data_IF_389955812989
#
_entry.id   IF_389955812989
#
_cell.length_a   1.000
_cell.length_b   1.000
_cell.length_c   1.000
_cell.angle_alpha   90.00
_cell.angle_beta   90.00
_cell.angle_gamma   90.00
#
_symmetry.space_group_name_H-M   'P 1'
#
loop_
_entity.id
_entity.type
_entity.pdbx_description
1 polymer ?
#
# COMPACT_ATOMS: atom_id res chain seq x y z
N UNK A 1 -0.49 -4.27 19.12
CA UNK A 1 0.65 -4.54 20.40
C UNK A 1 1.83 -3.40 19.30
N UNK A 2 1.80 -2.62 20.35
CA UNK A 2 3.17 -1.08 19.90
C UNK A 2 4.66 -1.96 19.58
N UNK A 3 5.18 -1.95 18.86
CA UNK A 3 6.67 -2.61 18.69
C UNK A 3 7.46 -1.71 18.11
N UNK A 4 8.70 -1.35 18.64
CA UNK A 4 9.48 -0.66 18.66
C UNK A 4 10.41 -1.24 18.34
N UNK A 5 11.34 -1.47 16.64
CA UNK A 5 12.95 -1.76 16.33
C UNK A 5 14.12 -0.73 17.29
N UNK A 6 14.61 -1.55 18.19
CA UNK A 6 16.02 -1.30 18.78
C UNK A 6 17.12 -2.06 18.33
N UNK A 7 16.96 -3.11 17.09
CA UNK A 7 18.31 -3.40 16.83
C UNK A 7 18.23 -3.89 15.49
N UNK A 8 18.48 -3.05 14.13
CA UNK A 8 18.17 -3.15 13.01
C UNK A 8 19.33 -4.18 12.46
N UNK A 9 20.10 -4.30 13.14
CA UNK A 9 21.30 -5.34 12.88
C UNK A 9 21.05 -6.75 12.51
N UNK A 10 20.03 -7.33 13.25
CA UNK A 10 18.92 -8.72 12.97
C UNK A 10 18.20 -8.52 11.70
N UNK A 11 18.19 -7.77 10.71
CA UNK A 11 17.49 -7.61 9.72
C UNK A 11 18.08 -7.96 8.18
N UNK A 12 19.49 -7.11 8.29
CA UNK A 12 20.33 -7.46 7.61
C UNK A 12 21.09 -8.29 7.23
N UNK A 13 21.43 -9.42 7.67
CA UNK A 13 21.67 -10.65 7.06
C UNK A 13 21.09 -11.61 6.35
N UNK A 14 19.34 -10.76 6.58
CA UNK A 14 18.23 -11.80 6.03
C UNK A 14 18.41 -11.48 4.23
N UNK A 15 19.01 -10.24 4.22
CA UNK A 15 19.08 -10.12 2.57
C UNK A 15 20.43 -10.04 2.09
N UNK A 16 21.41 -11.24 2.69
CA UNK A 16 22.76 -11.17 2.34
C UNK A 16 22.82 -12.18 1.26
N UNK A 17 23.43 -11.33 0.20
CA UNK A 17 23.39 -12.28 -1.29
C UNK A 17 21.99 -11.64 -1.66
N UNK A 18 21.03 -10.86 -1.56
CA UNK A 18 19.77 -10.63 -2.51
C UNK A 18 20.73 -9.78 -3.40
N UNK A 19 20.74 -9.85 -4.66
CA UNK A 19 21.09 -9.02 -6.25
C UNK A 19 19.69 -7.89 -6.45
N UNK A 20 18.91 -8.08 -5.65
CA UNK A 20 17.72 -6.75 -6.13
C UNK A 20 17.61 -6.22 -5.04
N UNK A 21 17.62 -4.59 -5.03
CA UNK A 21 17.04 -3.56 -4.31
C UNK A 21 16.08 -3.59 -3.95
N UNK A 22 15.03 -3.83 -2.98
CA UNK A 22 13.89 -2.86 -2.25
C UNK A 22 13.10 -2.44 -2.90
N UNK A 23 14.38 -1.03 -3.19
CA UNK A 23 13.58 -0.34 -4.05
C UNK A 23 12.97 -0.12 -5.66
N UNK A 24 13.92 -1.25 -5.93
CA UNK A 24 13.23 -1.68 -7.52
C UNK A 24 11.69 -2.23 -7.64
N UNK A 25 11.67 -3.23 -6.51
CA UNK A 25 11.03 -3.94 -6.41
C UNK A 25 9.50 -3.31 -5.78
N UNK A 26 9.30 -2.29 -5.34
CA UNK A 26 8.59 -1.58 -4.49
C UNK A 26 8.01 -0.32 -4.97
N UNK A 27 6.73 0.67 -5.00
CA UNK A 27 6.31 1.66 -5.56
C UNK A 27 5.19 2.20 -4.27
N UNK A 28 5.37 3.98 -4.45
CA UNK A 28 4.69 4.24 -3.73
C UNK A 28 4.49 5.93 -4.07
N UNK A 29 3.33 6.54 -3.86
CA UNK A 29 2.92 7.80 -3.75
C UNK A 29 2.59 8.47 -2.31
N UNK A 30 3.19 9.85 -1.91
CA UNK A 30 2.58 10.46 -0.42
C UNK A 30 3.12 11.90 -1.30
N UNK A 31 1.64 12.39 -0.10
CA UNK A 31 1.07 13.70 -0.45
C UNK A 31 1.68 14.45 1.00
N UNK A 32 2.41 15.19 0.50
CA UNK A 32 2.99 15.55 2.13
C UNK A 32 1.89 16.98 2.32
N UNK A 33 1.43 17.88 3.15
CA UNK A 33 1.47 18.86 3.76
C UNK A 33 2.22 19.77 4.68
N UNK A 34 2.91 20.97 4.07
CA UNK A 34 3.74 21.66 5.01
C UNK A 34 4.73 20.71 5.12
N UNK A 35 5.47 19.80 4.49
CA UNK A 35 6.37 18.85 4.46
C UNK A 35 6.38 17.48 5.22
N UNK A 36 5.05 17.26 5.80
CA UNK A 36 4.38 16.15 6.52
C UNK A 36 3.59 14.98 5.60
N UNK A 37 3.78 13.94 6.11
CA UNK A 37 2.85 12.96 5.20
C UNK A 37 1.28 13.71 5.79
N UNK A 38 0.31 13.72 5.28
CA UNK A 38 -1.03 13.27 5.13
C UNK A 38 -1.32 12.20 4.39
N UNK A 39 -1.61 11.91 3.47
CA UNK A 39 -2.17 10.49 2.65
C UNK A 39 -1.00 9.90 1.90
N UNK A 40 -0.64 8.31 2.31
CA UNK A 40 0.19 7.13 1.35
C UNK A 40 -0.51 6.01 0.51
N UNK A 41 -0.36 5.71 -0.48
CA UNK A 41 -0.57 4.54 -1.00
C UNK A 41 0.80 3.99 -1.55
N UNK A 42 0.83 2.98 -1.17
CA UNK A 42 2.05 1.94 -1.71
C UNK A 42 1.95 0.83 -1.79
N UNK A 43 2.90 -0.35 -2.24
CA UNK A 43 2.81 -1.74 -2.12
C UNK A 43 3.23 -2.01 -0.87
N UNK A 44 2.14 -2.87 -0.18
CA UNK A 44 2.36 -4.00 0.85
C UNK A 44 3.42 -4.75 0.45
N UNK A 45 2.86 -5.34 -0.32
CA UNK A 45 3.98 -6.32 -0.91
C UNK A 45 4.03 -6.61 -2.41
N UNK A 46 5.23 -7.33 -2.72
CA UNK A 46 5.45 -7.48 -4.00
C UNK A 46 5.77 -8.44 -4.51
N UNK A 47 5.45 -8.67 -5.70
CA UNK A 47 5.45 -10.22 -6.19
C UNK A 47 5.89 -10.14 -7.97
N UNK A 48 6.28 -11.09 -8.40
CA UNK A 48 6.69 -11.00 -10.18
C UNK A 48 5.60 -10.56 -10.51
N UNK A 49 5.60 -9.37 -11.67
CA UNK A 49 4.54 -8.69 -12.52
C UNK A 49 3.62 -8.22 -11.39
N UNK A 50 3.60 -7.70 -10.30
CA UNK A 50 2.65 -7.09 -9.50
C UNK A 50 2.87 -6.43 -7.86
N UNK A 51 2.25 -6.14 -7.38
CA UNK A 51 1.71 -5.91 -5.91
C UNK A 51 0.73 -5.52 -5.08
N UNK A 52 0.48 -5.88 -3.82
CA UNK A 52 -0.66 -5.54 -3.31
C UNK A 52 -0.38 -3.99 -2.71
N UNK A 53 -1.75 -3.79 -2.95
CA UNK A 53 -1.85 -2.31 -3.15
C UNK A 53 -1.94 -1.65 -1.03
N UNK A 54 -1.74 -0.91 -0.63
CA UNK A 54 -1.58 0.20 0.91
C UNK A 54 -2.33 1.03 0.57
N UNK A 55 -2.70 1.75 0.88
CA UNK A 55 -3.37 2.69 1.32
C UNK A 55 -3.86 3.10 2.71
N UNK A 56 -3.31 4.38 2.54
CA UNK A 56 -3.40 5.36 4.64
C UNK A 56 -3.19 6.79 3.91
N UNK A 57 -4.51 7.17 4.86
CA UNK A 57 -4.91 8.63 4.82
C UNK A 57 -5.06 9.39 6.79
N UNK A 58 -4.16 9.71 7.12
CA UNK A 58 -3.80 10.30 8.44
C UNK A 58 -5.69 10.62 8.78
N UNK A 59 -6.04 10.52 10.02
CA UNK A 59 -7.26 10.90 10.55
C UNK A 59 -7.91 11.59 10.37
N UNK A 60 -7.38 13.14 10.71
CA UNK A 60 -7.67 14.59 10.38
C UNK A 60 -7.43 15.22 8.87
N UNK A 61 -7.23 14.37 7.64
CA UNK A 61 -7.01 14.96 6.50
C UNK A 61 -8.07 13.58 5.70
N UNK A 62 -8.63 12.97 6.03
CA UNK A 62 -9.57 11.74 5.43
C UNK A 62 -10.89 12.71 4.98
N UNK A 63 -11.68 11.71 3.78
CA UNK A 63 -12.59 12.44 2.99
C UNK A 63 -12.05 14.17 2.56
N UNK A 64 -11.29 14.21 1.97
CA UNK A 64 -10.35 15.03 1.07
C UNK A 64 -10.03 14.96 0.00
N UNK A 65 -10.35 13.66 -0.66
CA UNK A 65 -10.20 12.76 -1.64
C UNK A 65 -8.35 12.38 -1.98
N UNK A 66 -8.01 12.45 -0.69
CA UNK A 66 -6.57 12.22 -0.88
C UNK A 66 -5.92 10.75 -1.29
N UNK A 67 -6.60 10.00 -1.06
CA UNK A 67 -6.52 8.43 -0.97
C UNK A 67 -6.59 8.26 -2.16
N UNK A 68 -7.75 8.87 -2.89
CA UNK A 68 -8.11 8.57 -4.32
C UNK A 68 -7.05 9.06 -5.14
N UNK A 69 -6.22 9.76 -4.61
CA UNK A 69 -5.02 10.49 -5.57
C UNK A 69 -3.48 9.74 -5.77
N UNK A 70 -3.72 9.69 -4.03
CA UNK A 70 -2.45 8.41 -3.80
C UNK A 70 -2.51 6.94 -4.90
N UNK A 71 -4.00 6.41 -4.43
CA UNK A 71 -4.30 5.12 -5.19
C UNK A 71 -3.80 5.23 -6.60
N UNK A 72 -4.42 6.34 -7.31
CA UNK A 72 -4.62 6.81 -8.57
C UNK A 72 -3.27 6.65 -9.55
N UNK A 73 -2.54 7.26 -8.50
CA UNK A 73 -0.92 7.63 -8.88
C UNK A 73 -0.32 6.08 -9.09
N UNK A 74 -0.12 5.72 -7.87
CA UNK A 74 0.40 3.98 -7.71
C UNK A 74 -0.13 3.20 -8.66
N UNK A 75 -1.46 3.72 -9.20
CA UNK A 75 -1.60 2.37 -10.19
C UNK A 75 -1.25 3.04 -11.45
N UNK A 76 -1.39 3.79 -11.82
CA UNK A 76 -0.96 4.31 -12.92
C UNK A 76 0.88 4.07 -13.32
N UNK A 77 1.46 4.47 -12.33
CA UNK A 77 3.22 3.97 -12.34
C UNK A 77 3.16 2.23 -12.24
N UNK A 78 2.23 1.50 -11.76
CA UNK A 78 2.01 -0.13 -11.85
C UNK A 78 1.93 -0.40 -12.97
N UNK A 79 0.99 0.07 -13.67
CA UNK A 79 0.68 -0.14 -15.41
C UNK A 79 2.22 0.71 -16.70
N UNK A 80 2.36 1.54 -16.31
CA UNK A 80 3.83 1.74 -16.34
C UNK A 80 4.95 1.08 -16.46
N UNK A 81 4.99 0.14 -15.76
CA UNK A 81 5.91 -0.74 -15.32
C UNK A 81 5.06 -2.19 -15.90
N UNK A 82 4.18 -2.26 -16.80
CA UNK A 82 3.59 -3.35 -16.91
C UNK A 82 3.31 -4.26 -15.47
N UNK A 83 2.96 -3.86 -14.17
CA UNK A 83 2.42 -4.69 -13.17
C UNK A 83 1.31 -4.64 -12.50
N UNK A 84 0.90 -5.77 -11.95
CA UNK A 84 -0.91 -5.88 -11.77
C UNK A 84 -0.58 -5.16 -10.29
N UNK A 85 -1.82 -3.98 -10.24
CA UNK A 85 -1.68 -3.51 -8.58
C UNK A 85 -2.92 -4.29 -8.25
N UNK A 86 -2.37 -5.16 -7.66
CA UNK A 86 -3.55 -6.17 -6.65
C UNK A 86 -4.09 -5.00 -5.57
N UNK A 87 -5.51 -5.69 -5.41
CA UNK A 87 -6.25 -4.89 -4.22
C UNK A 87 -7.27 -5.34 -3.37
N UNK A 88 -6.67 -6.04 -2.15
CA UNK A 88 -7.76 -6.66 -1.14
C UNK A 88 -8.37 -5.52 -0.35
N UNK A 89 -9.72 -5.76 -0.39
CA UNK A 89 -10.70 -4.24 0.23
C UNK A 89 -10.65 -4.47 1.77
N UNK A 90 -9.95 -4.41 2.73
CA UNK A 90 -10.47 -4.64 4.65
C UNK A 90 -11.56 -3.83 4.74
N UNK A 91 -12.19 -3.46 4.05
CA UNK A 91 -13.77 -2.90 4.43
C UNK A 91 -14.45 -2.02 3.54
N UNK A 92 -15.38 -2.00 3.33
CA UNK A 92 -16.09 -1.40 2.52
C UNK A 92 -16.34 0.28 2.02
N UNK A 93 -15.74 0.60 2.75
CA UNK A 93 -14.63 2.34 2.66
C UNK A 93 -13.86 1.99 1.67
N UNK A 94 -12.78 1.40 1.50
CA UNK A 94 -11.66 0.39 0.49
C UNK A 94 -12.53 -0.09 -0.49
N UNK A 95 -13.64 -0.77 -0.44
CA UNK A 95 -14.46 -1.64 -1.53
C UNK A 95 -14.56 -0.42 -2.84
N UNK A 96 -15.47 0.87 -2.02
CA UNK A 96 -15.95 2.34 -3.11
C UNK A 96 -15.01 2.71 -3.15
N UNK A 97 -13.95 2.87 -2.49
CA UNK A 97 -12.29 3.64 -3.49
C UNK A 97 -11.73 2.62 -4.40
N UNK A 98 -11.16 1.37 -4.13
CA UNK A 98 -11.28 0.28 -5.16
C UNK A 98 -12.45 0.71 -6.28
N UNK A 99 -13.28 0.52 -6.26
CA UNK A 99 -14.85 0.59 -7.16
C UNK A 99 -14.67 1.96 -8.17
N UNK A 100 -14.08 3.32 -7.31
CA UNK A 100 -14.25 4.17 -8.28
C UNK A 100 -12.51 4.48 -8.79
N UNK A 101 -11.82 4.03 -8.38
CA UNK A 101 -11.04 3.62 -9.41
C UNK A 101 -10.73 2.49 -10.36
N UNK A 102 -11.72 2.10 -11.07
CA UNK A 102 -11.93 0.91 -12.25
C UNK A 102 -11.91 -0.45 -11.10
N UNK A 103 -11.57 -0.57 -10.24
CA UNK A 103 -11.65 -2.23 -9.73
C UNK A 103 -13.01 -2.60 -10.03
N UNK A 104 -13.33 -4.07 -10.22
CA UNK A 104 -14.56 -4.89 -10.13
C UNK A 104 -14.88 -5.43 -8.70
N UNK A 105 -15.90 -4.91 -8.01
CA UNK A 105 -16.12 -6.47 -6.64
C UNK A 105 -16.36 -7.99 -7.57
N UNK A 106 -15.45 -8.72 -6.39
CA UNK A 106 -15.14 -10.14 -7.28
C UNK A 106 -16.22 -10.92 -5.84
N UNK A 107 -15.55 -10.43 -4.67
CA UNK A 107 -16.51 -11.42 -3.55
C UNK A 107 -16.22 -10.98 -2.08
N UNK A 108 -16.91 -11.24 -1.33
CA UNK A 108 -16.62 -11.01 -0.31
C UNK A 108 -15.78 -12.66 0.61
N UNK A 109 -15.13 -12.87 1.40
CA UNK A 109 -14.42 -13.63 2.45
C UNK A 109 -14.01 -13.70 3.65
N UNK A 110 -14.56 -14.58 4.18
CA UNK A 110 -14.54 -14.56 6.09
C UNK A 110 -12.82 -14.31 6.54
N UNK A 111 -12.27 -13.29 6.88
CA UNK A 111 -12.02 -12.53 7.85
C UNK A 111 -11.38 -12.57 9.50
N UNK A 112 -10.66 -13.35 9.83
CA UNK A 112 -10.61 -13.48 11.50
C UNK A 112 -9.87 -12.23 11.96
N UNK A 113 -9.61 -11.36 12.54
CA UNK A 113 -8.89 -10.05 13.78
C UNK A 113 -9.01 -10.39 15.08
N UNK A 114 -7.34 -10.85 15.71
CA UNK A 114 -7.45 -11.07 17.20
C UNK A 114 -7.69 -9.52 17.77
N UNK A 115 -8.76 -9.34 18.60
CA UNK A 115 -8.83 -8.21 19.08
C UNK A 115 -8.57 -8.16 20.17
N UNK A 116 -7.88 -7.20 20.75
CA UNK A 116 -7.04 -7.63 21.95
C UNK A 116 -7.75 -5.74 23.13
#
# INVERSE_FOLDING_TARGET
>A
MMIEIKDTGKAAPLFEGWQETLIWSCLGAVILKDGHPVSGASSYSGYQGGIEIEIDTREDYRRKGLATVCGAKLILECLDRGWYPSWDAQNKWSVALAQKLGYHYDREYTAYEAVR
#
